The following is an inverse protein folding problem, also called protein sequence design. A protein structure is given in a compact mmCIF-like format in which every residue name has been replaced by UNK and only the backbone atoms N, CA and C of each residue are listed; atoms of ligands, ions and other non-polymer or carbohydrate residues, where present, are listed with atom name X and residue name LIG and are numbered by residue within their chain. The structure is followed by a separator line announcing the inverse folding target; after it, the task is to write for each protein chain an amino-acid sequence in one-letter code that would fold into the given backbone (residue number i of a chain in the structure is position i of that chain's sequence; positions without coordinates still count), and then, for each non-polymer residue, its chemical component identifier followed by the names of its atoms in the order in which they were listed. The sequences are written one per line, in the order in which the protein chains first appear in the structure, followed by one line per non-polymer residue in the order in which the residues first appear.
data_IF_287449052514
#
_entry.id   IF_287449052514
#
_cell.length_a   1.000
_cell.length_b   1.000
_cell.length_c   1.000
_cell.angle_alpha   90.00
_cell.angle_beta   90.00
_cell.angle_gamma   90.00
#
_symmetry.space_group_name_H-M   'P 1'
#
loop_
_entity.id
_entity.type
_entity.pdbx_description
1 polymer ?
#
# COMPACT_ATOMS: atom_id res chain seq x y z
N UNK A 1 13.82 -3.19 -15.81
CA UNK A 1 13.27 -4.86 -16.36
C UNK A 1 12.02 -5.37 -16.28
N UNK A 2 11.77 -5.70 -18.14
CA UNK A 2 12.02 -4.81 -18.54
C UNK A 2 11.21 -5.10 -20.06
N UNK A 3 10.53 -4.07 -20.93
CA UNK A 3 9.81 -4.17 -22.14
C UNK A 3 10.96 -5.54 -22.91
N UNK A 4 11.78 -5.21 -22.88
CA UNK A 4 12.68 -6.26 -23.65
C UNK A 4 12.67 -7.75 -22.96
N UNK A 5 12.28 -7.82 -21.75
CA UNK A 5 12.22 -9.20 -21.60
C UNK A 5 11.09 -10.18 -22.27
N UNK A 6 9.91 -9.31 -21.68
CA UNK A 6 8.91 -9.52 -22.99
C UNK A 6 9.10 -9.54 -24.52
N UNK A 7 9.58 -8.74 -25.13
CA UNK A 7 10.18 -8.69 -26.09
C UNK A 7 11.00 -9.59 -26.26
N UNK A 8 12.18 -10.33 -25.50
CA UNK A 8 12.90 -11.26 -25.75
C UNK A 8 11.73 -13.17 -25.62
N UNK A 9 11.24 -12.67 -24.62
CA UNK A 9 10.20 -14.07 -25.25
C UNK A 9 9.09 -13.90 -25.71
N UNK A 10 9.21 -12.29 -26.64
CA UNK A 10 8.77 -12.29 -27.98
C UNK A 10 9.27 -13.11 -29.22
N UNK A 11 10.79 -12.93 -29.58
CA UNK A 11 11.36 -12.71 -30.45
C UNK A 11 12.27 -14.31 -30.05
N UNK A 12 12.10 -14.82 -28.90
CA UNK A 12 13.05 -15.83 -28.92
C UNK A 12 12.53 -17.27 -29.23
N UNK A 13 10.47 -17.39 -29.57
CA UNK A 13 9.58 -18.08 -29.46
C UNK A 13 9.21 -18.37 -30.85
N UNK A 14 9.24 -17.62 -32.05
CA UNK A 14 8.93 -18.38 -33.12
C UNK A 14 9.32 -17.55 -34.08
N UNK A 15 9.44 -17.94 -35.44
CA UNK A 15 9.57 -17.91 -37.26
C UNK A 15 8.29 -18.55 -37.82
N UNK A 16 6.89 -18.29 -36.68
CA UNK A 16 5.53 -18.42 -37.17
C UNK A 16 5.23 -17.23 -36.79
N UNK A 17 4.67 -17.11 -37.92
CA UNK A 17 3.01 -16.29 -38.54
C UNK A 17 2.45 -15.08 -37.00
N UNK A 18 3.24 -13.94 -37.57
CA UNK A 18 2.94 -12.50 -36.60
C UNK A 18 1.66 -12.12 -35.81
N UNK A 19 0.66 -13.07 -35.86
CA UNK A 19 -0.64 -12.92 -35.11
C UNK A 19 -1.22 -13.90 -34.47
N UNK A 20 -0.45 -14.46 -33.76
CA UNK A 20 -0.70 -15.52 -32.38
C UNK A 20 -0.23 -14.71 -30.98
N UNK A 21 -0.61 -13.62 -30.94
CA UNK A 21 -1.15 -12.93 -28.96
C UNK A 21 -1.06 -14.50 -28.27
N UNK A 22 -0.07 -14.91 -27.59
CA UNK A 22 -0.31 -15.95 -26.44
C UNK A 22 -0.96 -15.35 -25.29
N UNK A 23 -1.78 -15.25 -25.79
CA UNK A 23 -3.84 -14.87 -24.61
C UNK A 23 -3.25 -15.35 -23.36
N UNK A 24 -3.07 -16.32 -23.40
CA UNK A 24 -3.00 -17.22 -22.14
C UNK A 24 -1.12 -17.10 -21.03
N UNK A 25 0.00 -16.98 -22.15
CA UNK A 25 0.88 -16.22 -21.13
C UNK A 25 0.84 -15.07 -21.05
N UNK A 26 -0.20 -13.97 -21.12
CA UNK A 26 -0.01 -12.49 -21.40
C UNK A 26 -1.22 -12.69 -20.16
N UNK A 27 -2.48 -13.38 -20.00
CA UNK A 27 -3.21 -13.13 -18.76
C UNK A 27 -2.53 -14.14 -17.40
N UNK A 28 -1.49 -14.87 -17.67
CA UNK A 28 -1.10 -15.83 -16.48
C UNK A 28 0.24 -14.52 -15.41
N UNK A 29 0.81 -13.76 -16.95
CA UNK A 29 1.66 -12.54 -16.58
C UNK A 29 0.89 -11.51 -15.27
N UNK A 30 -0.07 -11.26 -16.31
CA UNK A 30 -1.16 -9.74 -15.41
C UNK A 30 -1.66 -10.36 -14.10
N UNK A 31 -2.01 -11.48 -14.03
CA UNK A 31 -2.67 -12.23 -13.20
C UNK A 31 -1.71 -12.59 -11.96
N UNK A 32 -0.30 -12.95 -12.37
CA UNK A 32 0.63 -13.45 -11.58
C UNK A 32 1.18 -11.54 -10.82
N UNK A 33 1.11 -10.92 -11.48
CA UNK A 33 1.44 -9.07 -10.85
C UNK A 33 0.41 -8.89 -10.81
N UNK A 34 -1.11 -8.54 -11.01
CA UNK A 34 -1.63 -8.16 -9.85
C UNK A 34 -1.92 -8.63 -8.40
N UNK A 35 -1.69 -10.34 -8.77
CA UNK A 35 -1.64 -10.88 -7.31
C UNK A 35 -0.51 -10.93 -6.27
N UNK A 36 0.65 -9.94 -7.18
CA UNK A 36 1.73 -9.53 -6.29
C UNK A 36 1.63 -8.25 -5.48
N UNK A 37 0.89 -7.52 -6.22
CA UNK A 37 0.27 -5.90 -5.94
C UNK A 37 -0.83 -6.69 -4.75
N UNK A 38 -1.77 -7.43 -4.85
CA UNK A 38 -2.90 -7.55 -3.80
C UNK A 38 -2.21 -8.30 -2.56
N UNK A 39 -0.95 -9.16 -2.63
CA UNK A 39 -0.19 -9.19 -1.55
C UNK A 39 0.31 -8.11 -1.00
N UNK A 40 0.64 -7.05 -1.22
CA UNK A 40 1.85 -6.49 -0.85
C UNK A 40 0.40 -5.16 0.36
N UNK A 41 -0.28 -5.05 -0.53
CA UNK A 41 -1.17 -4.56 0.20
C UNK A 41 -1.84 -5.22 1.44
N UNK A 42 -2.28 -6.50 1.39
CA UNK A 42 -2.63 -7.01 2.48
C UNK A 42 -1.44 -7.25 3.50
N UNK A 43 -0.19 -7.05 2.96
CA UNK A 43 0.63 -7.61 4.17
C UNK A 43 0.74 -6.27 4.53
N UNK A 44 0.80 -5.20 3.83
CA UNK A 44 1.20 -4.05 4.60
C UNK A 44 -0.05 -3.47 5.83
N UNK A 45 -1.54 -3.68 5.30
CA UNK A 45 -2.41 -3.36 6.35
C UNK A 45 -2.64 -4.38 7.64
N UNK A 46 -1.95 -5.65 7.09
CA UNK A 46 -1.91 -6.48 8.20
C UNK A 46 -1.04 -6.09 9.42
N UNK A 47 0.09 -5.72 8.75
CA UNK A 47 1.40 -4.90 9.54
C UNK A 47 0.80 -3.88 10.40
N UNK A 48 0.23 -3.41 9.70
CA UNK A 48 -0.03 -2.05 10.43
C UNK A 48 -1.13 -2.01 12.31
N UNK A 49 -2.09 -2.72 11.31
CA UNK A 49 -3.03 -3.34 12.21
C UNK A 49 -2.61 -4.11 13.54
N UNK A 50 -1.95 -5.31 13.18
CA UNK A 50 -1.05 -5.78 14.05
C UNK A 50 -0.54 -4.94 15.28
N UNK A 51 0.32 -4.24 14.68
CA UNK A 51 1.07 -3.28 15.21
C UNK A 51 0.79 -2.21 16.43
N UNK A 52 -0.21 -1.72 15.72
CA UNK A 52 -1.11 -0.34 16.60
C UNK A 52 -1.93 -1.75 17.61
N UNK A 53 -2.33 -2.79 16.84
CA UNK A 53 -3.18 -3.76 18.11
C UNK A 53 -2.25 -4.12 19.37
N UNK A 54 -1.19 -4.68 19.44
CA UNK A 54 -0.04 -4.92 20.27
C UNK A 54 0.20 -3.73 21.25
N UNK A 55 0.75 -2.76 20.08
CA UNK A 55 1.07 -1.37 21.17
C UNK A 55 0.24 -1.21 21.91
N UNK A 56 -1.05 -0.81 21.70
CA UNK A 56 -2.54 -0.27 22.22
C UNK A 56 -2.72 -1.21 22.93
N UNK A 57 -2.65 -2.68 23.14
CA UNK A 57 -2.82 -3.57 24.29
C UNK A 57 -1.96 -3.49 25.50
N UNK A 58 -0.57 -3.45 24.78
CA UNK A 58 0.63 -3.20 25.63
C UNK A 58 0.36 -2.25 26.68
N UNK A 59 0.11 -0.78 25.69
CA UNK A 59 -0.13 0.34 26.76
C UNK A 59 -0.68 0.64 27.97
N UNK A 60 -2.20 -0.17 27.24
CA UNK A 60 -3.51 -0.25 27.93
C UNK A 60 -3.12 -1.29 29.42
N UNK A 61 -2.62 -2.17 29.38
CA UNK A 61 -2.06 -3.04 30.29
C UNK A 61 -1.36 -2.38 31.53
N UNK A 62 0.40 -1.87 30.61
CA UNK A 62 0.68 -0.57 31.67
C UNK A 62 0.05 0.64 32.20
N UNK A 63 -0.70 0.92 31.68
CA UNK A 63 -1.58 1.93 32.48
C UNK A 63 -2.59 1.83 33.38
N UNK A 64 -2.70 0.10 33.65
CA UNK A 64 -4.34 -0.57 34.55
C UNK A 64 -3.38 -0.40 35.70
N UNK A 65 -1.57 -0.81 35.46
CA UNK A 65 -0.47 -0.82 36.88
C UNK A 65 0.07 0.41 37.71
N UNK A 66 -0.13 1.32 36.58
CA UNK A 66 0.32 3.00 36.89
C UNK A 66 -0.61 3.49 37.83
N UNK A 67 -0.20 4.18 38.73
CA UNK A 67 -1.01 5.31 39.87
C UNK A 67 -1.46 6.54 39.14
N UNK A 68 -0.47 7.29 38.10
CA UNK A 68 -0.69 7.87 37.42
C UNK A 68 -0.80 7.96 35.73
N UNK A 69 -2.18 7.69 35.10
CA UNK A 69 -2.09 7.08 33.99
C UNK A 69 -2.56 7.95 32.72
N UNK A 70 -2.23 8.95 33.02
CA UNK A 70 -2.76 10.07 32.03
C UNK A 70 -2.24 10.21 30.51
N UNK A 71 -1.15 10.16 30.58
CA UNK A 71 -0.08 9.68 29.19
C UNK A 71 -0.82 8.57 28.54
N UNK A 72 -0.03 7.84 29.01
CA UNK A 72 -0.11 6.18 28.45
C UNK A 72 -1.93 5.65 28.04
N UNK A 73 -2.33 5.92 28.58
CA UNK A 73 -4.21 6.17 28.10
C UNK A 73 -4.20 6.51 27.39
N UNK A 74 -3.82 7.79 26.59
CA UNK A 74 -4.16 8.29 25.67
C UNK A 74 -3.88 7.81 24.68
N UNK A 75 -1.88 7.77 24.31
CA UNK A 75 -1.39 6.55 23.72
C UNK A 75 -2.17 4.94 23.08
N UNK A 76 -2.30 4.40 24.18
CA UNK A 76 -3.58 3.17 24.04
C UNK A 76 -4.13 3.54 23.26
N UNK A 77 -5.52 4.80 23.57
CA UNK A 77 -6.48 4.78 22.82
C UNK A 77 -6.18 4.96 21.35
N UNK A 78 -5.38 5.82 20.94
CA UNK A 78 -5.34 6.26 19.59
C UNK A 78 -4.58 5.18 19.03
N UNK A 79 -3.51 4.12 19.37
CA UNK A 79 -3.41 3.20 19.06
C UNK A 79 -4.06 1.92 18.69
N UNK A 80 -5.51 1.69 19.61
CA UNK A 80 -6.31 1.29 19.14
C UNK A 80 -7.43 1.95 18.63
N UNK A 81 -7.97 2.74 18.53
CA UNK A 81 -8.12 4.08 17.33
C UNK A 81 -7.94 3.62 16.45
N UNK A 82 -6.82 3.59 15.93
CA UNK A 82 -6.04 3.23 14.58
C UNK A 82 -6.37 1.74 14.03
N UNK A 83 -5.94 1.17 15.24
CA UNK A 83 -6.25 -0.40 14.77
C UNK A 83 -7.92 -1.00 14.50
N UNK A 84 -8.82 -0.14 14.90
CA UNK A 84 -9.95 -0.72 14.77
C UNK A 84 -10.54 0.12 13.55
N UNK A 85 -10.12 1.33 12.98
CA UNK A 85 -9.93 2.13 11.89
C UNK A 85 -9.41 1.13 10.67
N UNK A 86 -8.17 0.94 10.81
CA UNK A 86 -7.47 -0.15 10.25
C UNK A 86 -8.22 -1.06 9.65
N UNK A 87 -8.99 -2.13 10.46
CA UNK A 87 -9.96 -3.03 10.55
C UNK A 87 -11.35 -2.43 9.70
N UNK A 88 -11.90 -1.73 10.04
CA UNK A 88 -13.24 -1.34 9.03
C UNK A 88 -13.04 -0.87 7.73
N UNK A 89 -11.38 -0.30 7.49
CA UNK A 89 -11.32 0.39 6.46
C UNK A 89 -10.76 -0.92 5.16
N UNK A 90 -10.38 -2.31 5.57
CA UNK A 90 -10.00 -3.43 5.15
C UNK A 90 -11.21 -3.91 5.36
N UNK A 91 -12.31 -3.87 5.84
CA UNK A 91 -13.41 -4.66 5.12
C UNK A 91 -14.11 -3.73 4.29
N UNK A 92 -14.41 -2.56 4.01
CA UNK A 92 -15.10 -1.23 3.46
C UNK A 92 -14.04 -1.87 2.13
N UNK A 93 -12.68 -1.79 2.19
CA UNK A 93 -11.97 -2.10 0.65
C UNK A 93 -12.65 -3.97 0.14
N UNK A 94 -13.36 -4.81 0.72
CA UNK A 94 -13.73 -6.03 0.27
C UNK A 94 -14.97 -5.52 -0.50
N UNK A 95 -15.91 -4.42 0.26
CA UNK A 95 -17.13 -4.37 -0.79
C UNK A 95 -16.78 -3.45 -1.92
N UNK A 96 -15.67 -2.83 -1.82
CA UNK A 96 -15.13 -1.57 -2.91
C UNK A 96 -14.17 -2.78 -4.16
N UNK A 97 -13.71 -3.13 -3.64
CA UNK A 97 -13.65 -4.49 -5.21
C UNK A 97 -14.44 -4.95 -5.97
N UNK A 98 -14.89 -4.33 -6.94
CA UNK A 98 -15.92 -4.16 -7.77
C UNK A 98 -15.51 -5.28 -8.65
N UNK A 99 -16.46 -5.88 -8.94
CA UNK A 99 -16.81 -7.34 -10.13
C UNK A 99 -16.28 -6.46 -11.11
N UNK A 100 -14.97 -6.83 -11.28
CA UNK A 100 -14.15 -6.66 -12.66
C UNK A 100 -14.39 -7.82 -13.31
N UNK A 101 -14.96 -7.79 -14.89
CA UNK A 101 -15.13 -8.88 -15.73
C UNK A 101 -13.74 -9.55 -15.76
N UNK A 102 -13.84 -10.73 -15.85
CA UNK A 102 -12.76 -11.85 -16.04
C UNK A 102 -12.55 -11.54 -17.30
N UNK A 103 -12.47 -10.90 -17.84
CA UNK A 103 -12.06 -10.68 -19.42
C UNK A 103 -10.45 -9.77 -18.74
N UNK A 104 -9.34 -9.91 -20.37
CA UNK A 104 -7.95 -9.29 -20.18
C UNK A 104 -7.88 -8.10 -19.67
N UNK A 105 -8.60 -7.09 -19.76
CA UNK A 105 -9.26 -5.73 -20.21
C UNK A 105 -9.41 -5.63 -18.48
N UNK A 106 -10.43 -6.67 -17.86
CA UNK A 106 -10.97 -6.56 -17.00
C UNK A 106 -9.74 -6.71 -15.20
N UNK A 107 -9.09 -7.39 -15.55
CA UNK A 107 -8.03 -8.11 -14.88
C UNK A 107 -6.63 -6.96 -14.97
N UNK A 108 -6.57 -6.14 -16.09
CA UNK A 108 -5.95 -5.43 -16.09
C UNK A 108 -5.87 -3.92 -15.56
N UNK A 109 -7.44 -3.37 -15.38
CA UNK A 109 -8.05 -2.26 -15.05
C UNK A 109 -8.00 -2.56 -13.35
N UNK A 110 -8.38 -3.97 -12.97
CA UNK A 110 -7.98 -4.29 -11.67
C UNK A 110 -6.76 -4.12 -11.06
N UNK A 111 -5.90 -4.28 -12.00
CA UNK A 111 -4.54 -4.17 -11.58
C UNK A 111 -4.42 -2.69 -11.52
N UNK A 112 -4.30 -1.87 -12.13
CA UNK A 112 -4.67 -0.42 -11.89
C UNK A 112 -5.33 0.12 -11.16
N UNK A 113 -6.59 -0.44 -10.65
CA UNK A 113 -7.20 0.01 -9.70
C UNK A 113 -6.56 -0.24 -7.97
N UNK A 114 -6.02 -1.36 -7.99
CA UNK A 114 -5.04 -1.41 -6.92
C UNK A 114 -3.58 -0.85 -6.66
N UNK A 115 -3.10 -0.43 -7.97
CA UNK A 115 -1.90 0.31 -7.89
C UNK A 115 -2.46 1.82 -7.40
N UNK A 116 -3.21 2.18 -7.44
CA UNK A 116 -3.71 3.43 -7.20
C UNK A 116 -4.70 3.52 -5.25
N UNK A 117 -5.27 2.77 -5.76
CA UNK A 117 -5.92 2.50 -3.89
C UNK A 117 -4.60 2.27 -2.87
N UNK A 118 -3.54 1.65 -3.50
CA UNK A 118 -2.02 1.80 -2.66
C UNK A 118 -1.67 2.76 -2.41
N UNK A 119 -1.61 3.49 -3.57
CA UNK A 119 -1.01 4.96 -3.37
C UNK A 119 -1.99 5.93 -2.81
N UNK A 120 -3.32 6.31 -2.92
CA UNK A 120 -3.88 6.87 -2.20
C UNK A 120 -3.96 6.65 -0.68
N UNK A 121 -3.54 5.23 -0.60
CA UNK A 121 -3.72 4.47 0.89
C UNK A 121 -2.29 5.25 1.63
N UNK A 122 -1.08 4.87 1.08
CA UNK A 122 -0.28 5.43 1.38
C UNK A 122 -0.15 6.66 1.39
N UNK A 123 -0.21 7.71 0.78
CA UNK A 123 -0.22 8.87 1.28
C UNK A 123 -1.13 9.34 2.09
N UNK A 124 -2.20 8.42 1.95
CA UNK A 124 -3.16 9.06 3.19
C UNK A 124 -2.98 8.45 4.30
N UNK A 125 -2.14 7.29 4.78
CA UNK A 125 -1.04 7.02 5.84
C UNK A 125 -0.56 8.29 7.00
N UNK A 126 0.58 8.80 5.39
CA UNK A 126 1.13 9.58 6.69
C UNK A 126 0.59 10.93 6.81
N UNK A 127 -0.70 11.76 6.50
CA UNK A 127 -1.07 12.87 7.01
C UNK A 127 -2.11 12.61 7.99
N UNK A 128 -2.45 11.03 7.91
CA UNK A 128 -3.84 10.71 8.66
C UNK A 128 -3.29 10.11 10.16
N UNK A 129 -2.51 9.44 9.80
CA UNK A 129 -1.47 8.58 10.62
C UNK A 129 0.00 8.85 11.54
N UNK A 130 0.91 9.11 10.63
CA UNK A 130 2.06 9.63 11.14
C UNK A 130 2.14 11.05 11.66
N UNK A 131 1.53 12.26 10.75
CA UNK A 131 1.48 13.13 11.27
C UNK A 131 1.00 13.48 12.83
N UNK A 132 -0.70 13.07 12.88
CA UNK A 132 -0.89 13.05 14.15
C UNK A 132 0.28 12.61 15.17
N UNK A 133 0.36 11.46 15.14
CA UNK A 133 1.26 10.77 15.94
C UNK A 133 2.51 11.94 16.77
N UNK A 134 3.26 12.07 15.76
CA UNK A 134 4.40 13.26 16.13
C UNK A 134 3.30 14.69 16.90
N UNK A 135 1.96 15.30 16.27
CA UNK A 135 2.12 16.29 16.92
C UNK A 135 1.62 15.08 18.36
N UNK A 136 0.85 14.43 19.05
CA UNK A 136 0.94 13.63 20.23
C UNK A 136 1.94 13.66 20.80
N UNK A 137 2.73 13.05 20.60
CA UNK A 137 4.36 12.74 20.98
C UNK A 137 4.87 14.11 21.12
N UNK A 138 4.98 15.34 20.19
CA UNK A 138 5.72 16.98 20.35
C UNK A 138 4.44 17.58 21.75
N UNK A 139 3.42 16.97 21.63
CA UNK A 139 2.69 17.82 23.09
C UNK A 139 2.93 17.38 24.18
N UNK A 140 3.16 15.85 23.90
CA UNK A 140 3.66 14.94 25.41
C UNK A 140 4.96 15.41 25.63
N UNK A 141 5.79 15.69 24.88
CA UNK A 141 7.59 15.80 25.15
C UNK A 141 7.55 17.25 25.43
N UNK A 142 6.30 18.09 25.97
CA UNK A 142 6.19 19.12 26.39
C UNK A 142 6.08 19.68 27.75
N UNK A 143 5.51 18.12 28.02
CA UNK A 143 5.38 18.05 29.49
C UNK A 143 6.53 17.17 30.62
N UNK A 144 7.48 16.27 29.39
CA UNK A 144 8.18 15.15 29.83
C UNK A 144 9.49 15.04 28.81
N UNK A 145 10.84 15.79 29.56
CA UNK A 145 11.33 15.96 28.79
C UNK A 145 12.21 14.62 27.91
N UNK A 146 12.21 13.36 28.54
CA UNK A 146 12.30 12.22 28.27
C UNK A 146 11.87 12.02 26.80
N UNK A 147 10.54 12.45 26.67
CA UNK A 147 9.75 12.09 24.99
C UNK A 147 10.43 12.88 24.37
N UNK A 148 11.39 14.41 24.14
CA UNK A 148 11.95 15.01 23.23
C UNK A 148 12.98 14.20 22.23
N UNK A 149 13.40 12.91 22.46
CA UNK A 149 14.59 12.17 21.51
C UNK A 149 13.58 11.09 21.06
N UNK A 150 12.70 10.46 21.19
CA UNK A 150 11.54 9.84 20.73
C UNK A 150 10.84 10.77 19.70
N UNK A 151 10.33 12.02 20.30
CA UNK A 151 9.57 12.78 19.43
C UNK A 151 10.51 13.18 18.00
N UNK A 152 11.70 13.53 18.26
CA UNK A 152 12.68 13.97 17.48
C UNK A 152 12.88 12.49 16.28
N UNK A 153 13.10 11.59 16.97
CA UNK A 153 12.93 10.28 16.42
C UNK A 153 11.97 10.30 15.12
N UNK A 154 10.78 9.90 15.75
CA UNK A 154 9.71 9.54 15.29
C UNK A 154 9.29 10.81 13.80
N UNK A 155 9.79 12.00 14.32
CA UNK A 155 10.07 13.32 13.22
C UNK A 155 11.02 12.98 12.32
N UNK A 156 11.52 12.45 12.20
CA UNK A 156 12.82 12.31 11.66
C UNK A 156 12.46 10.94 10.72
N UNK A 157 11.85 9.60 11.51
CA UNK A 157 11.45 8.41 10.62
C UNK A 157 10.11 8.83 9.81
N UNK A 158 9.30 9.79 9.98
CA UNK A 158 8.11 10.33 9.37
C UNK A 158 8.57 11.17 8.10
N UNK A 159 9.72 12.01 8.07
CA UNK A 159 10.43 12.57 6.81
C UNK A 159 11.19 11.47 5.72
N UNK A 160 11.68 10.78 6.71
CA UNK A 160 12.34 9.47 6.19
C UNK A 160 11.49 8.55 5.21
N UNK A 161 10.47 8.38 5.45
CA UNK A 161 9.11 7.53 5.17
C UNK A 161 8.14 7.95 4.26
N UNK A 162 8.18 9.42 4.68
CA UNK A 162 7.54 10.46 3.37
C UNK A 162 8.52 10.45 1.96
N UNK A 163 9.77 10.53 2.35
CA UNK A 163 10.55 10.81 1.02
C UNK A 163 10.92 8.77 0.46
N UNK A 164 11.29 8.07 0.91
CA UNK A 164 10.98 6.80 0.60
C UNK A 164 10.08 6.52 -0.12
N UNK A 165 8.94 6.79 0.29
CA UNK A 165 7.74 6.27 -0.07
C UNK A 165 7.37 6.97 -1.80
N UNK A 166 7.91 8.68 -1.39
CA UNK A 166 8.05 9.14 -2.86
C UNK A 166 8.90 8.46 -3.70
N UNK A 167 10.16 8.34 -3.21
CA UNK A 167 11.00 7.70 -4.15
C UNK A 167 10.73 6.45 -4.89
N UNK A 168 10.33 5.16 -3.59
CA UNK A 168 9.29 4.09 -4.60
C UNK A 168 8.23 4.15 -5.12
N UNK A 169 7.51 5.18 -4.93
CA UNK A 169 6.59 5.22 -5.85
C UNK A 169 6.78 5.28 -7.79
N UNK A 170 8.15 6.71 -7.89
CA UNK A 170 8.47 7.47 -8.36
C UNK A 170 9.09 6.23 -9.56
N UNK A 171 9.84 5.92 -8.86
CA UNK A 171 10.97 4.62 -9.15
C UNK A 171 10.37 3.16 -9.61
N UNK A 172 9.85 2.59 -8.94
CA UNK A 172 9.24 1.08 -8.93
C UNK A 172 7.75 1.38 -9.63
N UNK A 173 6.37 2.04 -8.68
CA UNK A 173 5.03 2.10 -8.88
C UNK A 173 5.01 2.72 -10.05
N UNK A 174 5.19 3.97 -10.60
CA UNK A 174 4.78 4.58 -11.29
C UNK A 174 5.12 4.50 -13.06
N UNK A 175 6.30 3.78 -13.24
CA UNK A 175 6.66 3.05 -14.39
C UNK A 175 5.97 1.50 -15.13
N UNK A 176 5.11 0.90 -13.29
CA UNK A 176 4.43 -0.38 -14.13
C UNK A 176 2.89 0.46 -14.11
N UNK A 177 2.50 1.47 -13.42
CA UNK A 177 1.48 2.08 -13.80
C UNK A 177 1.67 2.43 -15.32
N UNK A 178 2.09 3.05 -15.92
CA UNK A 178 2.51 3.42 -17.29
C UNK A 178 2.29 2.53 -18.63
N UNK A 179 3.40 1.64 -17.66
CA UNK A 179 3.15 -0.11 -18.86
C UNK A 179 2.30 -0.90 -18.45
N UNK A 180 0.93 -1.04 -17.37
CA UNK A 180 -0.34 -1.41 -17.54
C UNK A 180 -0.79 -0.61 -18.67
N UNK A 181 -1.08 0.52 -18.58
CA UNK A 181 -2.00 1.92 -19.39
C UNK A 181 -1.65 1.86 -20.78
N UNK A 182 -0.23 1.54 -21.16
CA UNK A 182 -0.13 1.69 -22.08
C UNK A 182 -0.47 0.08 -22.64
N UNK A 183 -0.46 -0.83 -22.56
CA UNK A 183 -0.31 -2.24 -22.73
C UNK A 183 -2.30 -2.54 -23.01
N UNK A 184 -3.01 -1.47 -21.93
CA UNK A 184 -4.53 -1.50 -22.20
C UNK A 184 -4.87 -0.68 -23.66
N UNK A 185 -3.85 0.88 -23.86
CA UNK A 185 -4.14 1.30 -25.08
C UNK A 185 -4.04 0.57 -26.39
N UNK A 186 -2.94 -0.51 -26.55
CA UNK A 186 -2.75 -1.72 -27.33
C UNK A 186 -3.58 -2.02 -27.54
N UNK A 187 -4.37 -3.07 -26.37
CA UNK A 187 -4.94 -4.36 -26.59
C UNK A 187 -6.51 -3.63 -27.38
N UNK A 188 -6.93 -1.86 -26.85
CA UNK A 188 -7.97 -1.68 -26.83
C UNK A 188 -8.11 -1.14 -28.73
N UNK A 189 -7.32 -0.77 -28.97
CA UNK A 189 -6.76 -0.23 -30.26
C UNK A 189 -7.15 -1.44 -31.40
N UNK A 190 -6.91 -2.71 -30.88
CA UNK A 190 -6.64 -3.79 -31.79
C UNK A 190 -8.14 -4.13 -31.71
N UNK A 191 -9.01 -4.26 -30.55
CA UNK A 191 -10.29 -4.89 -30.24
C UNK A 191 -11.27 -3.75 -31.53
N UNK A 192 -10.76 -2.57 -31.80
CA UNK A 192 -11.51 -1.94 -32.51
C UNK A 192 -11.06 -2.06 -34.64
N UNK A 193 -10.64 -2.58 -34.36
CA UNK A 193 -9.63 -3.13 -36.14
C UNK A 193 -10.06 -4.36 -36.33
#
# INVERSE_FOLDING_TARGET
MDFEELQVIWNNQNNEKLYAINENALHTYIRKKGKSIGRLVNIFEFILIAVNLFVGIWLTVESLDNDNPSTQSVLAVFYLAFAVYGLIRRFLRRNEEKPFAHTIVGELDKAIWRIDYLMKRSRGTIYWYLLPLVLIFAGMAVFDSRLISVTGMLAILTITTYFAERWEFKKFHLPKKRNLEALREKLTAQEHQ
#
